data_IF_785978172812
#
_entry.id   IF_785978172812
#
_cell.length_a   1.000
_cell.length_b   1.000
_cell.length_c   1.000
_cell.angle_alpha   90.00
_cell.angle_beta   90.00
_cell.angle_gamma   90.00
#
_symmetry.space_group_name_H-M   'P 1'
#
loop_
_entity.id
_entity.type
_entity.pdbx_description
1 polymer ?
#
# COMPACT_ATOMS: atom_id res chain seq x y z
N UNK A 1 4.45 -10.70 9.69
CA UNK A 1 4.72 -12.04 9.38
C UNK A 1 5.41 -12.08 8.38
N UNK A 2 6.77 -12.59 7.77
CA UNK A 2 7.37 -13.33 6.44
C UNK A 2 6.83 -14.56 6.27
N UNK A 3 6.23 -13.94 5.09
CA UNK A 3 5.75 -14.98 4.05
C UNK A 3 6.33 -15.38 2.86
N UNK A 4 6.96 -16.57 3.14
CA UNK A 4 7.60 -17.07 1.90
C UNK A 4 6.82 -18.01 1.52
N UNK A 5 5.98 -17.17 0.52
CA UNK A 5 5.38 -17.97 -0.60
C UNK A 5 6.21 -18.57 -1.48
N UNK A 6 5.66 -19.53 -2.55
CA UNK A 6 6.77 -20.30 -3.65
C UNK A 6 6.33 -19.52 -4.53
N UNK A 7 7.21 -19.48 -6.07
CA UNK A 7 6.85 -18.71 -7.13
C UNK A 7 5.97 -19.19 -7.68
N UNK A 8 5.59 -20.38 -7.50
CA UNK A 8 4.67 -21.43 -7.99
C UNK A 8 2.85 -20.68 -7.30
N UNK A 9 3.18 -20.15 -6.05
CA UNK A 9 2.49 -20.31 -4.94
C UNK A 9 1.60 -18.57 -5.19
N UNK A 10 2.55 -18.03 -5.71
CA UNK A 10 2.33 -16.05 -6.10
C UNK A 10 2.34 -16.16 -7.52
N UNK A 11 2.16 -17.38 -8.52
CA UNK A 11 2.11 -17.47 -10.00
C UNK A 11 0.43 -17.52 -9.57
N UNK A 12 -0.52 -18.52 -8.72
CA UNK A 12 -1.18 -18.94 -9.02
C UNK A 12 -2.25 -17.73 -8.37
N UNK A 13 -1.98 -16.80 -6.97
CA UNK A 13 -2.16 -15.99 -6.36
C UNK A 13 -2.56 -14.67 -7.06
N UNK A 14 -2.08 -14.59 -8.53
CA UNK A 14 -1.55 -13.59 -8.91
C UNK A 14 -2.79 -13.74 -9.84
N UNK A 15 -3.01 -15.02 -11.11
CA UNK A 15 -3.87 -15.68 -11.82
C UNK A 15 -5.22 -15.38 -11.04
N UNK A 16 -5.26 -15.56 -9.93
CA UNK A 16 -6.52 -15.39 -9.09
C UNK A 16 -7.03 -14.10 -8.75
N UNK A 17 -6.05 -13.38 -9.11
CA UNK A 17 -6.69 -11.88 -8.70
C UNK A 17 -6.78 -11.58 -9.96
N UNK A 18 -6.10 -12.00 -11.25
CA UNK A 18 -6.30 -10.84 -12.46
C UNK A 18 -8.08 -11.81 -13.16
N UNK A 19 -7.96 -13.18 -12.61
CA UNK A 19 -9.48 -13.60 -13.51
C UNK A 19 -10.50 -12.47 -12.23
N UNK A 20 -10.33 -12.31 -10.52
CA UNK A 20 -11.53 -11.49 -10.36
C UNK A 20 -11.39 -10.14 -10.44
N UNK A 21 -10.33 -9.54 -11.24
CA UNK A 21 -10.36 -8.29 -11.66
C UNK A 21 -11.17 -7.81 -12.90
N UNK A 22 -11.13 -8.87 -13.67
CA UNK A 22 -11.86 -9.37 -14.83
C UNK A 22 -13.42 -9.47 -14.48
N UNK A 23 -13.46 -10.11 -13.74
CA UNK A 23 -15.00 -10.61 -13.35
C UNK A 23 -15.41 -9.21 -12.56
N UNK A 24 -15.08 -8.19 -12.19
CA UNK A 24 -15.44 -7.42 -11.78
C UNK A 24 -15.07 -5.76 -12.55
N UNK A 25 -14.78 -6.48 -13.64
CA UNK A 25 -15.03 -5.29 -15.06
C UNK A 25 -13.69 -4.54 -15.07
N UNK A 26 -12.76 -4.73 -14.49
CA UNK A 26 -11.21 -4.26 -15.12
C UNK A 26 -11.26 -5.02 -16.70
N UNK A 27 -10.46 -4.10 -17.05
CA UNK A 27 -9.86 -4.37 -18.56
C UNK A 27 -8.39 -4.91 -18.90
N UNK A 28 -8.20 -6.01 -18.41
CA UNK A 28 -6.46 -6.16 -19.00
C UNK A 28 -6.32 -6.53 -19.80
N UNK A 29 -5.48 -5.38 -20.79
CA UNK A 29 -4.98 -5.24 -21.90
C UNK A 29 -3.34 -6.26 -21.87
N UNK A 30 -2.97 -6.47 -22.89
CA UNK A 30 -1.22 -6.62 -23.15
C UNK A 30 -0.50 -5.23 -22.34
N UNK A 31 0.11 -5.19 -21.48
CA UNK A 31 0.75 -4.39 -20.44
C UNK A 31 1.40 -5.09 -19.23
N UNK A 32 1.75 -4.22 -18.33
CA UNK A 32 2.20 -4.19 -17.05
C UNK A 32 1.96 -5.53 -16.79
N UNK A 33 0.50 -5.56 -16.26
CA UNK A 33 -0.03 -7.08 -15.68
C UNK A 33 0.21 -8.73 -16.20
N UNK A 34 -0.06 -8.43 -17.85
CA UNK A 34 0.11 -9.74 -18.56
C UNK A 34 2.11 -10.20 -18.24
N UNK A 35 2.81 -8.64 -18.95
CA UNK A 35 4.48 -8.82 -18.18
C UNK A 35 4.65 -9.27 -16.99
N UNK A 36 4.14 -8.99 -16.10
CA UNK A 36 4.22 -9.43 -14.42
C UNK A 36 4.05 -11.11 -14.26
N UNK A 37 3.00 -11.92 -15.03
CA UNK A 37 2.34 -13.28 -15.18
C UNK A 37 3.45 -13.39 -15.81
N UNK A 38 3.58 -13.25 -17.05
CA UNK A 38 4.72 -14.31 -17.94
C UNK A 38 6.23 -14.19 -17.19
N UNK A 39 6.88 -13.05 -16.44
CA UNK A 39 8.15 -13.20 -15.86
C UNK A 39 7.90 -14.15 -14.18
N UNK A 40 6.63 -13.96 -13.46
CA UNK A 40 6.50 -14.75 -12.45
C UNK A 40 6.07 -16.55 -13.07
N UNK A 41 6.03 -16.69 -14.27
CA UNK A 41 5.52 -17.91 -14.61
C UNK A 41 6.73 -18.69 -15.07
N UNK A 42 7.41 -17.95 -15.95
CA UNK A 42 9.31 -18.16 -16.05
C UNK A 42 9.83 -18.57 -14.81
N UNK A 43 10.09 -17.78 -14.08
CA UNK A 43 10.66 -18.32 -12.83
C UNK A 43 10.04 -19.20 -12.02
N UNK A 44 8.75 -19.36 -12.25
CA UNK A 44 8.07 -20.62 -11.30
C UNK A 44 8.95 -22.10 -11.79
N UNK A 45 9.35 -21.88 -13.14
CA UNK A 45 9.93 -22.96 -13.04
C UNK A 45 11.39 -23.28 -13.56
N UNK A 46 11.81 -22.07 -13.77
CA UNK A 46 13.46 -21.70 -14.53
C UNK A 46 14.19 -21.34 -12.90
N UNK A 47 13.80 -20.93 -12.01
CA UNK A 47 14.97 -20.56 -10.83
C UNK A 47 15.51 -21.30 -10.57
N UNK A 48 15.96 -22.95 -10.60
CA UNK A 48 16.82 -24.00 -10.04
C UNK A 48 17.71 -24.10 -11.26
N UNK A 49 17.43 -23.30 -12.98
CA UNK A 49 18.52 -23.86 -13.85
C UNK A 49 18.90 -22.49 -14.35
N UNK A 50 18.40 -21.43 -14.22
CA UNK A 50 18.56 -20.12 -14.97
C UNK A 50 20.07 -19.92 -13.98
N UNK A 51 20.64 -19.06 -15.32
CA UNK A 51 22.22 -18.59 -15.27
C UNK A 51 22.23 -17.81 -14.20
N UNK A 52 23.43 -17.20 -13.43
CA UNK A 52 23.69 -16.17 -12.65
C UNK A 52 23.77 -14.90 -13.71
N UNK A 53 24.23 -15.14 -14.70
CA UNK A 53 23.89 -14.04 -15.64
C UNK A 53 22.46 -13.71 -16.06
N UNK A 54 21.59 -14.21 -16.23
CA UNK A 54 20.56 -14.55 -16.66
C UNK A 54 19.59 -14.08 -15.84
N UNK A 55 19.93 -14.39 -14.27
CA UNK A 55 19.07 -13.98 -12.83
C UNK A 55 20.00 -12.27 -12.84
N UNK A 56 20.81 -11.90 -12.58
CA UNK A 56 21.32 -10.90 -12.90
C UNK A 56 20.58 -9.47 -13.84
N UNK A 57 20.40 -9.93 -15.13
CA UNK A 57 20.05 -8.98 -16.08
C UNK A 57 18.15 -8.88 -15.93
N UNK A 58 17.51 -9.82 -15.23
CA UNK A 58 16.04 -9.81 -15.02
C UNK A 58 15.61 -8.97 -13.46
N UNK A 59 17.11 -9.04 -12.91
CA UNK A 59 16.51 -9.04 -11.49
C UNK A 59 16.05 -7.95 -10.81
N UNK A 60 16.15 -6.61 -11.53
CA UNK A 60 15.29 -5.45 -11.18
C UNK A 60 13.78 -5.02 -11.76
N UNK A 61 13.60 -5.83 -12.63
CA UNK A 61 12.35 -5.75 -13.27
C UNK A 61 11.65 -7.00 -12.12
N UNK A 62 12.61 -8.09 -12.02
CA UNK A 62 11.83 -8.76 -11.32
C UNK A 62 11.16 -8.40 -10.03
N UNK A 63 12.36 -7.95 -9.25
CA UNK A 63 11.83 -7.44 -8.02
C UNK A 63 10.67 -6.29 -8.04
N UNK A 64 10.47 -5.34 -8.88
CA UNK A 64 10.01 -4.47 -9.14
C UNK A 64 8.27 -4.93 -9.60
N UNK A 65 8.15 -6.15 -10.21
CA UNK A 65 6.95 -7.20 -10.66
C UNK A 65 6.23 -7.89 -9.79
N UNK A 66 7.45 -8.42 -9.38
CA UNK A 66 7.16 -8.75 -7.33
C UNK A 66 6.18 -7.81 -6.37
N UNK A 67 6.89 -6.77 -6.39
CA UNK A 67 6.20 -5.76 -5.28
C UNK A 67 4.79 -5.37 -5.67
N UNK A 68 4.47 -5.48 -7.16
CA UNK A 68 3.01 -5.40 -7.31
C UNK A 68 2.35 -5.73 -7.82
N UNK A 69 2.56 -7.54 -8.29
CA UNK A 69 1.77 -8.35 -7.74
C UNK A 69 1.40 -8.50 -6.52
N UNK A 70 2.27 -8.53 -5.19
CA UNK A 70 1.83 -8.44 -3.91
C UNK A 70 0.93 -7.51 -3.56
N UNK A 71 0.94 -6.13 -4.27
CA UNK A 71 -0.23 -5.17 -4.03
C UNK A 71 -1.59 -6.00 -4.51
N UNK A 72 -1.74 -6.06 -5.83
CA UNK A 72 -3.13 -6.99 -6.51
C UNK A 72 -2.95 -7.57 -5.55
N UNK A 73 -2.55 -9.05 -5.42
CA UNK A 73 -3.05 -9.81 -4.57
C UNK A 73 -3.64 -9.51 -3.20
N UNK A 74 -2.81 -8.60 -2.65
CA UNK A 74 -3.44 -8.06 -1.56
C UNK A 74 -5.22 -7.23 -1.39
N UNK A 75 -4.77 -6.76 -2.41
CA UNK A 75 -6.38 -6.28 -3.37
C UNK A 75 -7.71 -6.99 -3.10
N UNK A 76 -7.16 -7.85 -4.02
CA UNK A 76 -7.68 -9.35 -4.63
C UNK A 76 -8.34 -9.87 -3.02
N UNK A 77 -7.18 -10.59 -2.08
CA UNK A 77 -7.47 -10.90 -1.03
C UNK A 77 -8.51 -10.37 -0.05
N UNK A 78 -8.38 -9.19 -0.19
CA UNK A 78 -9.66 -8.57 0.71
C UNK A 78 -10.30 -8.31 0.40
N UNK A 79 -11.09 -8.54 -1.05
CA UNK A 79 -12.24 -7.78 -1.41
C UNK A 79 -13.16 -8.68 -2.19
N UNK A 80 -12.61 -10.15 -2.55
CA UNK A 80 -12.62 -11.09 -3.13
C UNK A 80 -14.04 -11.85 -3.06
N UNK A 81 -14.57 -11.71 -1.51
CA UNK A 81 -16.03 -12.31 -0.99
C UNK A 81 -17.22 -11.34 -0.89
N UNK A 82 -16.75 -10.17 -1.41
CA UNK A 82 -17.78 -8.71 -1.67
C UNK A 82 -18.46 -9.50 -3.44
N UNK A 83 -19.57 -9.12 -3.31
CA UNK A 83 -20.21 -8.88 -4.62
C UNK A 83 -20.02 -7.81 -5.32
N UNK A 84 -19.87 -8.42 -6.72
CA UNK A 84 -18.90 -7.78 -7.95
C UNK A 84 -19.88 -6.16 -7.79
N UNK A 85 -21.23 -6.55 -8.03
CA UNK A 85 -21.98 -5.33 -7.76
C UNK A 85 -21.87 -3.91 -7.29
N UNK A 86 -21.03 -4.60 -5.89
CA UNK A 86 -20.72 -3.59 -4.65
C UNK A 86 -18.97 -3.16 -5.09
N UNK A 87 -18.28 -3.54 -5.95
CA UNK A 87 -17.04 -3.50 -5.79
C UNK A 87 -16.47 -2.41 -7.44
N UNK A 88 -17.43 -1.58 -7.66
CA UNK A 88 -17.56 -0.44 -8.73
C UNK A 88 -16.19 0.36 -8.48
N UNK A 89 -15.87 0.97 -7.17
CA UNK A 89 -15.26 1.91 -7.43
C UNK A 89 -13.94 1.39 -6.69
N UNK A 90 -13.78 -0.19 -6.51
CA UNK A 90 -12.53 -1.06 -6.23
C UNK A 90 -11.97 -1.14 -7.87
N UNK A 91 -13.37 -1.28 -8.31
CA UNK A 91 -12.75 -1.66 -10.07
C UNK A 91 -12.67 -0.61 -10.90
N UNK A 92 -13.09 0.54 -10.28
CA UNK A 92 -12.90 1.75 -11.57
C UNK A 92 -10.85 2.35 -10.82
N UNK A 93 -10.47 2.42 -9.74
CA UNK A 93 -9.31 2.55 -9.07
C UNK A 93 -8.34 1.44 -10.32
N UNK A 94 -8.56 -0.32 -9.92
CA UNK A 94 -7.89 -0.87 -10.45
C UNK A 94 -8.12 -0.57 -12.00
N UNK A 95 -9.08 -0.50 -12.73
CA UNK A 95 -8.84 -0.05 -14.16
C UNK A 95 -8.08 0.67 -14.54
N UNK A 96 -7.27 2.20 -13.60
CA UNK A 96 -6.67 2.76 -13.93
C UNK A 96 -5.25 2.29 -13.64
N UNK A 97 -5.24 1.47 -12.15
CA UNK A 97 -3.95 0.77 -11.80
C UNK A 97 -3.29 0.13 -12.80
N UNK A 98 -4.09 -0.63 -14.12
CA UNK A 98 -3.25 -1.54 -15.00
C UNK A 98 -2.94 -1.05 -16.05
N UNK A 99 -3.09 0.35 -16.30
CA UNK A 99 -2.72 1.09 -17.18
C UNK A 99 -1.46 2.65 -17.14
N UNK A 100 -0.48 1.74 -17.05
CA UNK A 100 1.05 2.43 -16.51
C UNK A 100 1.90 1.73 -17.09
N UNK A 101 3.47 2.20 -17.08
CA UNK A 101 4.17 1.80 -17.49
C UNK A 101 5.08 -0.06 -16.49
N UNK A 102 5.52 -0.46 -16.93
CA UNK A 102 6.00 -2.19 -16.37
C UNK A 102 6.73 -1.79 -15.46
N UNK A 103 8.16 -0.88 -15.58
CA UNK A 103 8.99 -0.73 -14.37
C UNK A 103 8.75 0.60 -13.47
N UNK A 104 9.30 0.87 -12.78
CA UNK A 104 9.37 2.28 -11.71
C UNK A 104 10.38 3.27 -12.19
N UNK A 105 11.17 2.81 -13.55
CA UNK A 105 12.11 4.03 -13.97
C UNK A 105 11.63 4.35 -14.95
N UNK A 106 10.38 3.98 -15.95
CA UNK A 106 10.10 4.18 -17.16
C UNK A 106 8.67 5.18 -16.35
N UNK A 107 8.21 5.28 -14.93
CA UNK A 107 7.64 5.87 -14.13
C UNK A 107 8.05 7.87 -14.80
N UNK A 108 7.23 8.47 -15.31
CA UNK A 108 7.36 9.86 -15.58
C UNK A 108 6.44 10.77 -15.15
N UNK A 109 6.13 11.81 -14.76
CA UNK A 109 5.26 13.04 -14.28
C UNK A 109 3.64 12.71 -14.93
N UNK A 110 3.82 12.37 -15.78
CA UNK A 110 2.51 12.21 -16.85
C UNK A 110 1.77 10.49 -16.37
N UNK A 111 2.81 9.48 -16.55
CA UNK A 111 2.43 8.35 -16.39
C UNK A 111 2.27 7.67 -15.01
N UNK A 112 2.62 8.89 -13.89
CA UNK A 112 2.66 8.34 -12.25
C UNK A 112 1.20 8.14 -11.81
N UNK A 113 -0.68 8.10 -12.50
CA UNK A 113 -1.45 7.82 -12.14
C UNK A 113 -1.89 6.50 -11.92
N UNK A 114 -1.02 5.44 -12.63
CA UNK A 114 -1.68 3.83 -12.44
C UNK A 114 -1.41 3.62 -11.17
N UNK A 115 -0.06 3.88 -10.41
CA UNK A 115 0.25 3.23 -9.19
C UNK A 115 0.29 4.18 -8.44
N UNK A 116 -0.70 5.39 -8.45
CA UNK A 116 -1.24 6.53 -7.51
C UNK A 116 -2.69 5.35 -7.04
N UNK A 117 -3.40 5.28 -7.96
CA UNK A 117 -4.81 4.30 -8.00
C UNK A 117 -4.60 2.93 -7.31
N UNK A 118 -3.51 2.41 -7.58
CA UNK A 118 -2.82 1.18 -6.85
C UNK A 118 -2.97 1.30 -5.40
N UNK A 119 -2.19 2.46 -5.11
CA UNK A 119 -1.76 2.26 -3.52
C UNK A 119 -3.24 2.85 -3.15
N UNK A 120 -4.15 3.72 -3.60
CA UNK A 120 -5.92 4.18 -3.08
C UNK A 120 -6.13 2.60 -2.73
N UNK A 121 -6.38 1.77 -3.87
CA UNK A 121 -7.22 0.72 -3.59
C UNK A 121 -6.27 -0.51 -2.46
N UNK A 122 -4.92 -0.42 -2.11
CA UNK A 122 -4.00 -0.94 -1.59
C UNK A 122 -4.51 -0.61 -0.26
N UNK A 123 -4.57 0.78 -0.12
CA UNK A 123 -4.62 1.14 1.62
C UNK A 123 -6.52 1.29 1.93
N UNK A 124 -7.24 0.65 0.48
CA UNK A 124 -8.31 0.49 0.51
C UNK A 124 -8.43 -1.07 1.34
N UNK A 125 -8.15 -1.89 1.02
CA UNK A 125 -7.97 -3.09 1.14
C UNK A 125 -7.02 -3.37 2.76
N UNK A 126 -6.05 -2.50 2.50
CA UNK A 126 -5.46 -2.50 4.27
C UNK A 126 -6.17 -2.46 5.52
N UNK A 127 -7.65 -1.23 5.12
CA UNK A 127 -8.48 -0.94 6.37
C UNK A 127 -9.66 -1.90 5.68
N UNK A 128 -9.75 -2.60 5.47
CA UNK A 128 -11.01 -3.71 4.97
C UNK A 128 -10.31 -4.89 5.94
N UNK A 129 -11.00 -4.98 7.13
CA UNK A 129 -11.34 -6.12 8.38
C UNK A 129 -12.54 -6.32 9.08
N UNK A 130 -13.23 -6.84 8.32
CA UNK A 130 -14.85 -6.70 8.73
C UNK A 130 -14.59 -7.09 10.02
N UNK A 131 -14.46 -8.64 10.09
CA UNK A 131 -14.03 -9.68 10.94
C UNK A 131 -13.60 -8.76 12.67
N UNK A 132 -12.79 -7.67 12.43
CA UNK A 132 -12.18 -6.75 13.19
C UNK A 132 -12.97 -5.80 13.78
N UNK A 133 -14.07 -5.43 12.70
CA UNK A 133 -14.80 -3.97 12.56
C UNK A 133 -14.28 -3.32 12.24
N UNK A 134 -13.56 -3.28 11.03
CA UNK A 134 -13.04 -2.44 10.07
C UNK A 134 -13.89 -2.70 8.55
N UNK A 135 -14.59 -1.94 8.16
CA UNK A 135 -14.96 -1.83 6.80
C UNK A 135 -14.55 -1.03 5.66
N UNK A 136 -13.74 -1.40 4.97
CA UNK A 136 -13.65 -0.18 3.50
C UNK A 136 -14.91 0.38 2.93
N UNK A 137 -15.09 1.91 2.64
CA UNK A 137 -16.11 2.29 2.22
C UNK A 137 -15.91 2.39 0.71
N UNK A 138 -16.31 1.61 0.03
CA UNK A 138 -15.87 0.99 -1.45
C UNK A 138 -16.19 2.46 -2.56
N UNK A 139 -17.39 3.28 -2.07
CA UNK A 139 -17.81 4.29 -2.78
C UNK A 139 -17.30 5.93 -1.73
N UNK A 140 -16.14 5.81 -1.55
CA UNK A 140 -15.67 7.32 -0.96
C UNK A 140 -15.68 8.64 -1.76
N UNK A 141 -15.86 9.54 -0.86
CA UNK A 141 -15.39 11.08 -1.72
C UNK A 141 -14.34 11.32 -1.52
N UNK A 142 -13.31 10.76 -0.56
CA UNK A 142 -11.74 11.20 -1.31
C UNK A 142 -11.25 9.79 -1.67
N UNK A 143 -9.74 9.90 -2.11
CA UNK A 143 -8.92 8.58 -2.30
C UNK A 143 -9.89 7.44 -1.77
N UNK A 144 -9.56 7.16 -0.66
CA UNK A 144 -10.38 5.78 0.30
C UNK A 144 -10.99 6.37 1.56
N UNK A 145 -11.70 5.29 2.46
CA UNK A 145 -12.20 5.44 3.37
C UNK A 145 -12.51 4.42 4.02
N UNK A 146 -12.90 3.79 5.90
CA UNK A 146 -13.01 3.14 6.47
C UNK A 146 -14.02 3.27 7.58
N UNK A 147 -15.05 2.94 7.39
CA UNK A 147 -15.91 2.65 9.05
C UNK A 147 -15.23 1.77 9.66
N UNK A 148 -15.14 2.56 11.33
CA UNK A 148 -14.48 2.04 12.17
C UNK A 148 -15.13 2.30 13.52
N UNK A 149 -15.90 1.74 14.60
CA UNK A 149 -16.48 1.96 15.86
C UNK A 149 -17.52 2.66 15.42
N UNK A 150 -18.27 3.00 14.18
CA UNK A 150 -19.19 4.10 14.03
C UNK A 150 -18.78 5.62 13.62
N UNK A 151 -17.43 5.26 13.51
CA UNK A 151 -16.80 6.66 12.24
C UNK A 151 -16.45 6.41 11.29
N UNK A 152 -16.59 7.04 10.45
CA UNK A 152 -16.36 7.34 9.14
C UNK A 152 -14.90 7.99 8.45
N UNK A 153 -13.87 7.49 8.68
CA UNK A 153 -12.39 7.81 8.65
C UNK A 153 -12.21 8.10 7.02
N UNK A 154 -12.37 9.21 6.27
CA UNK A 154 -11.98 9.79 5.14
C UNK A 154 -10.49 9.64 4.78
N UNK A 155 -9.86 9.28 3.66
CA UNK A 155 -7.83 8.96 3.93
C UNK A 155 -7.97 9.43 2.19
N UNK A 156 -6.77 10.77 2.12
CA UNK A 156 -6.19 11.13 1.46
C UNK A 156 -4.61 10.31 0.87
N UNK A 157 -4.71 9.59 -0.23
CA UNK A 157 -3.58 8.90 -0.48
C UNK A 157 -2.35 9.18 -0.99
N UNK A 158 -1.13 9.72 -1.09
CA UNK A 158 -0.02 10.35 -1.62
C UNK A 158 1.14 9.28 -1.51
N UNK A 159 1.55 8.77 -2.62
CA UNK A 159 3.14 8.26 -3.20
C UNK A 159 4.36 9.52 -3.09
N UNK A 160 4.70 9.18 -2.23
CA UNK A 160 5.93 10.24 -1.96
C UNK A 160 7.55 9.75 -2.63
N UNK A 161 7.93 10.23 -3.78
CA UNK A 161 9.40 9.89 -4.24
C UNK A 161 10.66 10.12 -3.82
N UNK A 162 10.62 11.31 -2.82
CA UNK A 162 11.46 11.85 -2.34
C UNK A 162 10.98 12.61 -0.79
N UNK A 163 12.09 12.49 0.17
CA UNK A 163 12.11 13.32 1.31
C UNK A 163 11.14 14.72 1.75
N UNK A 164 12.24 15.60 0.73
CA UNK A 164 11.68 16.85 0.82
C UNK A 164 10.41 17.07 0.14
N UNK A 165 9.69 16.00 -0.58
CA UNK A 165 7.94 16.32 -1.03
C UNK A 165 7.16 15.66 -0.17
N UNK A 166 7.72 15.30 1.19
CA UNK A 166 6.94 14.54 2.15
C UNK A 166 5.66 16.14 2.70
N UNK A 167 6.38 16.98 3.63
CA UNK A 167 5.28 18.37 3.84
C UNK A 167 4.62 18.56 2.57
N UNK A 168 4.91 18.98 1.34
CA UNK A 168 3.80 19.18 0.28
C UNK A 168 2.76 18.12 -0.09
N UNK A 169 3.16 17.01 0.28
CA UNK A 169 2.22 16.31 -0.15
C UNK A 169 1.07 15.94 1.04
N UNK A 170 1.70 15.69 2.36
CA UNK A 170 0.81 15.94 3.37
C UNK A 170 0.04 17.20 3.72
N UNK A 171 0.51 18.14 3.10
CA UNK A 171 -0.40 19.70 3.05
C UNK A 171 -1.31 19.83 2.09
N UNK A 172 -1.34 19.02 0.73
CA UNK A 172 -2.11 18.55 -0.36
C UNK A 172 -3.52 17.94 0.26
N UNK A 173 -2.60 16.67 0.49
CA UNK A 173 -3.68 15.52 0.99
C UNK A 173 -4.79 16.08 2.31
N UNK A 174 -4.01 16.57 3.47
CA UNK A 174 -5.13 17.76 4.73
C UNK A 174 -5.63 18.75 3.82
N UNK A 175 -5.61 19.48 2.92
CA UNK A 175 -6.58 20.20 1.94
C UNK A 175 -7.42 19.44 1.66
N UNK A 176 -7.15 18.35 0.94
CA UNK A 176 -8.26 17.70 0.16
C UNK A 176 -9.46 17.17 1.05
N UNK A 177 -9.13 16.33 2.09
CA UNK A 177 -9.37 16.22 3.37
C UNK A 177 -10.30 17.07 3.85
N UNK A 178 -9.79 18.28 4.15
CA UNK A 178 -10.46 19.38 4.75
C UNK A 178 -11.80 19.87 3.81
N UNK A 179 -11.86 19.86 2.33
CA UNK A 179 -13.11 20.26 1.23
C UNK A 179 -13.89 18.74 1.28
N UNK A 180 -13.83 17.78 1.96
CA UNK A 180 -14.57 16.46 2.31
C UNK A 180 -15.31 16.40 3.15
N UNK A 181 -13.95 16.89 4.49
CA UNK A 181 -14.87 16.98 5.75
C UNK A 181 -15.84 18.33 6.22
N UNK A 182 -15.83 19.56 5.86
CA UNK A 182 -16.60 20.76 5.56
C UNK A 182 -18.01 20.33 4.99
N UNK A 183 -18.00 19.45 3.76
CA UNK A 183 -19.41 18.79 3.13
C UNK A 183 -20.33 17.36 3.67
N UNK A 184 -19.20 17.17 4.88
CA UNK A 184 -19.76 15.82 6.01
C UNK A 184 -20.69 16.71 6.95
N UNK A 185 -21.85 16.65 7.80
CA UNK A 185 -22.39 16.69 8.94
C UNK A 185 -22.07 15.64 9.54
N UNK A 186 -21.64 16.15 11.00
CA UNK A 186 -21.66 14.86 12.19
C UNK A 186 -20.67 14.79 12.41
N UNK A 187 -20.53 14.92 13.92
CA UNK A 187 -19.09 14.21 14.49
C UNK A 187 -18.34 13.07 14.44
N UNK A 188 -18.68 12.45 13.47
CA UNK A 188 -18.41 11.15 13.28
C UNK A 188 -17.20 10.85 12.45
N UNK A 189 -16.98 12.31 11.65
CA UNK A 189 -16.31 12.81 10.41
C UNK A 189 -14.89 12.55 11.00
N UNK A 190 -13.86 11.79 10.31
CA UNK A 190 -12.67 11.86 10.26
C UNK A 190 -11.58 11.76 9.21
N UNK A 191 -10.62 12.32 8.98
CA UNK A 191 -9.91 12.45 8.13
C UNK A 191 -8.03 12.00 8.29
N UNK A 192 -7.52 10.41 7.63
CA UNK A 192 -6.55 10.92 7.60
C UNK A 192 -5.25 10.50 6.26
N UNK A 193 -4.36 11.31 6.71
CA UNK A 193 -3.28 10.95 5.42
C UNK A 193 -2.36 9.65 5.24
N UNK A 194 -2.78 8.76 4.21
CA UNK A 194 -2.07 8.05 3.34
C UNK A 194 -0.70 8.20 3.04
N UNK A 195 0.33 7.95 3.47
CA UNK A 195 1.21 7.77 2.18
C UNK A 195 2.31 7.14 2.24
N UNK A 196 2.81 6.45 0.75
CA UNK A 196 2.88 5.69 0.39
C UNK A 196 5.00 6.35 0.38
N UNK A 197 5.77 5.41 1.27
CA UNK A 197 7.23 6.05 1.26
C UNK A 197 8.21 5.19 0.60
N UNK A 198 8.03 4.09 -0.20
CA UNK A 198 8.83 2.93 -0.38
C UNK A 198 10.00 3.40 -1.40
N UNK A 199 9.44 4.28 -2.18
CA UNK A 199 10.65 5.12 -3.38
C UNK A 199 11.55 5.65 -2.50
N UNK A 200 11.32 6.21 -1.15
CA UNK A 200 12.58 6.88 -0.08
C UNK A 200 13.85 5.82 0.06
N UNK A 201 13.01 4.39 0.55
CA UNK A 201 13.32 3.19 1.53
C UNK A 201 14.57 2.68 0.06
N UNK A 202 13.70 2.30 -0.88
CA UNK A 202 14.41 1.24 -2.03
C UNK A 202 13.38 1.81 -3.60
N UNK A 203 14.45 2.74 -3.81
CA UNK A 203 13.70 3.08 -5.51
C UNK A 203 13.89 1.76 -6.63
N UNK A 204 13.57 0.17 -6.16
CA UNK A 204 13.44 -0.57 -6.95
C UNK A 204 14.09 -1.83 -7.10
N UNK A 205 15.58 -1.48 -6.39
CA UNK A 205 16.65 -1.84 -7.23
C UNK A 205 17.32 -2.80 -6.23
N UNK A 206 16.93 -2.32 -4.82
CA UNK A 206 17.54 -3.46 -3.93
C UNK A 206 17.16 -4.35 -3.19
N UNK A 207 17.92 -5.22 -2.85
CA UNK A 207 17.45 -6.23 -1.92
C UNK A 207 17.88 -6.07 -0.12
N UNK A 208 16.67 -5.87 0.80
CA UNK A 208 17.30 -5.72 2.00
C UNK A 208 18.12 -7.28 3.00
N UNK A 209 18.78 -7.05 3.10
CA UNK A 209 19.39 -8.67 3.35
C UNK A 209 19.59 -8.74 5.10
N UNK A 210 19.37 -9.58 5.61
CA UNK A 210 19.38 -9.79 6.90
C UNK A 210 19.76 -11.04 7.42
N UNK A 211 20.46 -11.75 8.44
CA UNK A 211 20.69 -13.02 9.29
C UNK A 211 19.71 -13.61 9.30
N UNK A 212 18.60 -13.69 9.73
CA UNK A 212 17.74 -14.50 10.30
C UNK A 212 16.34 -13.36 9.86
N UNK A 213 15.11 -14.23 9.71
CA UNK A 213 13.93 -13.75 9.66
C UNK A 213 13.58 -12.83 11.03
N UNK A 214 14.14 -13.14 12.39
CA UNK A 214 13.59 -12.01 13.26
C UNK A 214 14.74 -10.96 13.17
N UNK A 215 16.23 -10.81 12.65
CA UNK A 215 16.66 -9.61 12.61
C UNK A 215 15.89 -9.17 11.33
N UNK A 216 15.04 -9.23 10.18
CA UNK A 216 14.61 -9.05 9.08
C UNK A 216 13.60 -8.00 9.82
N UNK A 217 12.44 -8.66 10.64
CA UNK A 217 11.40 -8.25 11.53
C UNK A 217 11.76 -7.07 12.07
N UNK A 218 12.85 -7.43 13.03
CA UNK A 218 13.39 -6.27 13.97
C UNK A 218 13.77 -5.23 13.19
N UNK A 219 14.46 -5.07 12.42
CA UNK A 219 14.94 -3.96 11.58
C UNK A 219 14.02 -3.26 10.66
N UNK A 220 13.18 -4.44 10.01
CA UNK A 220 11.71 -3.37 9.45
C UNK A 220 10.60 -2.41 10.49
N UNK A 221 10.30 -3.00 11.98
CA UNK A 221 9.78 -2.43 12.64
C UNK A 221 11.08 -0.76 12.92
N UNK A 222 12.10 -1.35 13.31
CA UNK A 222 13.03 0.53 13.15
C UNK A 222 13.21 0.98 12.36
N UNK A 223 13.20 0.67 11.02
CA UNK A 223 12.82 0.96 9.82
C UNK A 223 11.26 2.05 9.51
N UNK A 224 10.36 1.54 10.63
CA UNK A 224 9.65 2.67 10.49
C UNK A 224 9.43 3.48 11.33
N UNK A 225 9.85 3.25 12.62
CA UNK A 225 9.86 3.94 13.83
C UNK A 225 10.93 4.95 13.45
N UNK A 226 11.87 4.85 13.43
CA UNK A 226 12.80 5.79 12.38
C UNK A 226 12.65 6.86 11.31
N UNK A 227 11.01 6.53 10.55
CA UNK A 227 10.54 7.40 9.96
C UNK A 227 9.70 8.04 10.56
N UNK A 228 8.84 7.46 11.32
CA UNK A 228 7.99 8.53 12.03
C UNK A 228 8.75 9.23 12.77
N UNK A 229 9.45 8.85 13.65
CA UNK A 229 10.14 9.97 14.34
C UNK A 229 10.43 11.07 14.00
N UNK A 230 11.62 10.42 12.50
CA UNK A 230 11.64 11.83 11.61
C UNK A 230 11.41 12.61 10.92
N UNK A 231 10.08 12.43 10.53
CA UNK A 231 9.17 13.03 9.51
C UNK A 231 7.63 13.69 10.66
N UNK A 232 7.35 12.63 11.50
CA UNK A 232 6.27 13.19 12.62
C UNK A 232 6.26 14.64 12.48
N UNK A 233 7.79 15.88 13.19
CA UNK A 233 7.54 16.99 13.57
C UNK A 233 7.23 17.26 11.74
N UNK A 234 7.50 17.42 10.89
CA UNK A 234 6.90 17.72 9.63
C UNK A 234 5.99 17.33 9.05
N UNK A 235 4.97 16.41 9.61
CA UNK A 235 3.69 16.46 9.70
C UNK A 235 2.89 17.09 10.46
N UNK A 236 3.21 17.40 11.48
CA UNK A 236 2.79 17.29 12.72
C UNK A 236 2.31 18.81 12.67
N UNK A 237 3.78 19.72 12.10
CA UNK A 237 3.61 21.44 11.95
C UNK A 237 2.61 22.01 10.68
N UNK A 238 1.94 20.91 9.88
CA UNK A 238 1.04 20.52 8.50
C UNK A 238 -0.48 21.07 8.97
N UNK A 239 -0.22 19.89 10.25
CA UNK A 239 -1.82 19.65 10.84
C UNK A 239 -1.67 20.37 12.05
N UNK A 240 -1.23 21.30 12.57
CA UNK A 240 -1.23 22.53 13.74
C UNK A 240 -2.43 23.79 12.84
N UNK A 241 -2.27 23.54 11.57
CA UNK A 241 -2.74 24.67 10.54
C UNK A 241 -3.93 24.14 9.62
N UNK A 242 -4.52 23.22 10.19
CA UNK A 242 -5.76 22.03 9.50
C UNK A 242 -6.60 22.33 10.49
N UNK A 243 -8.13 21.34 9.98
CA UNK A 243 -8.85 21.11 10.69
C UNK A 243 -8.51 19.65 11.77
N UNK A 244 -9.22 19.90 12.95
CA UNK A 244 -8.86 19.37 14.28
C UNK A 244 -9.75 17.82 13.81
N UNK A 245 -10.65 17.14 12.79
CA UNK A 245 -11.07 16.10 12.17
C UNK A 245 -9.78 15.61 11.49
N UNK A 246 -8.68 16.10 11.08
CA UNK A 246 -7.53 15.19 10.36
C UNK A 246 -6.69 14.84 11.78
N UNK A 247 -6.84 14.01 12.44
CA UNK A 247 -6.26 12.79 12.96
C UNK A 247 -5.49 12.35 13.24
N UNK A 248 -4.54 12.30 11.92
CA UNK A 248 -3.44 11.76 12.06
C UNK A 248 -2.69 10.93 10.51
N UNK A 249 -1.45 10.63 10.39
CA UNK A 249 -1.02 9.80 9.14
C UNK A 249 -0.64 8.36 8.95
N UNK A 250 -1.28 7.69 7.97
CA UNK A 250 -0.68 6.34 8.07
C UNK A 250 0.55 6.38 7.00
N UNK A 251 1.78 5.66 7.50
CA UNK A 251 2.83 5.41 6.84
C UNK A 251 3.09 3.95 6.46
N UNK A 252 3.38 3.73 4.73
CA UNK A 252 3.88 2.38 4.25
C UNK A 252 5.11 2.41 3.71
N UNK A 253 5.74 1.48 3.86
CA UNK A 253 6.61 1.42 2.68
C UNK A 253 6.42 -0.40 2.60
N UNK A 254 6.82 -0.70 1.18
CA UNK A 254 7.20 -1.80 1.14
C UNK A 254 8.77 -2.09 -0.01
N UNK A 255 9.66 -3.56 0.01
CA UNK A 255 10.50 -3.71 -0.60
C UNK A 255 10.82 -5.03 -0.77
N UNK A 256 12.01 -5.31 -1.62
CA UNK A 256 11.68 -7.13 -1.19
C UNK A 256 13.36 -7.13 -0.04
N UNK A 257 13.14 -8.40 0.14
CA UNK A 257 13.89 -8.64 1.57
C UNK A 257 14.68 -9.91 1.38
N UNK A 258 15.76 -10.64 1.93
CA UNK A 258 16.07 -11.85 2.09
C UNK A 258 16.57 -12.09 3.69
N UNK A 259 15.80 -12.71 4.08
CA UNK A 259 16.73 -13.87 5.16
C UNK A 259 18.31 -14.90 4.55
N UNK A 260 19.10 -14.44 5.38
CA UNK A 260 20.18 -15.27 4.31
C UNK A 260 19.95 -17.02 5.22
N UNK A 261 19.12 -17.19 6.44
CA UNK A 261 18.74 -18.79 6.71
C UNK A 261 17.58 -19.56 5.80
N UNK A 262 16.84 -18.63 5.27
CA UNK A 262 16.04 -18.86 4.06
C UNK A 262 16.43 -18.79 2.95
N UNK A 263 17.12 -17.97 2.18
CA UNK A 263 18.25 -17.72 1.34
C UNK A 263 16.81 -17.89 0.11
N UNK A 264 15.61 -17.20 0.56
CA UNK A 264 14.66 -16.44 -0.60
C UNK A 264 14.36 -15.00 -0.32
N UNK A 265 14.15 -14.70 -1.33
CA UNK A 265 13.54 -13.48 -1.73
C UNK A 265 11.88 -13.63 -0.95
N UNK A 266 11.99 -12.52 -0.11
CA UNK A 266 10.75 -12.30 0.44
C UNK A 266 9.55 -10.57 0.56
N UNK A 267 8.45 -10.86 -0.09
CA UNK A 267 8.24 -8.95 -0.17
C UNK A 267 7.83 -8.93 1.45
N UNK A 268 8.51 -7.60 1.72
CA UNK A 268 8.77 -6.91 3.21
C UNK A 268 7.58 -5.93 2.86
N UNK A 269 6.76 -5.37 3.19
CA UNK A 269 5.54 -4.29 3.71
C UNK A 269 5.44 -4.13 5.51
N UNK A 270 6.21 -2.66 5.71
CA UNK A 270 5.33 -2.40 6.55
C UNK A 270 4.51 -1.45 6.85
N UNK A 271 3.80 -1.20 7.67
CA UNK A 271 2.60 -0.03 8.05
C UNK A 271 2.94 0.66 9.04
N UNK A 272 2.35 2.14 9.17
CA UNK A 272 2.61 2.80 10.38
C UNK A 272 1.54 3.48 10.44
N UNK A 273 0.85 3.67 11.82
CA UNK A 273 0.05 4.93 12.09
C UNK A 273 0.99 5.76 12.99
N UNK A 274 0.36 7.16 12.91
CA UNK A 274 1.08 8.07 13.53
C UNK A 274 -0.32 9.43 13.84
N UNK A 275 -0.27 8.94 15.54
CA UNK A 275 -1.49 10.47 15.56
C UNK A 275 -1.11 11.30 15.55
N UNK A 276 -1.77 12.51 15.11
CA UNK A 276 -1.67 13.86 15.32
C UNK A 276 -1.62 13.96 16.90
N UNK A 277 -0.33 14.65 17.09
CA UNK A 277 -0.72 15.55 18.33
C UNK A 277 -1.67 16.55 18.90
N UNK A 278 -2.11 15.88 20.43
CA UNK A 278 -2.94 16.89 20.69
C UNK A 278 -4.58 16.84 20.25
N UNK A 279 -4.81 15.63 19.63
CA UNK A 279 -6.03 15.24 19.20
C UNK A 279 -6.97 14.86 20.98
N UNK A 280 -8.67 15.08 20.75
CA UNK A 280 -8.94 14.34 21.66
C UNK A 280 -8.65 13.02 21.73
N UNK A 281 -9.08 12.66 23.62
CA UNK A 281 -8.70 11.39 24.00
C UNK A 281 -9.57 10.51 22.76
N UNK A 282 -10.85 11.15 22.37
CA UNK A 282 -11.54 9.78 21.79
C UNK A 282 -11.28 9.70 20.26
N UNK A 283 -10.20 10.68 19.57
CA UNK A 283 -9.29 10.14 18.77
C UNK A 283 -8.22 9.64 18.40
N UNK A 284 -7.40 9.95 19.99
CA UNK A 284 -6.40 8.86 20.40
C UNK A 284 -6.98 7.30 20.26
N UNK A 285 -7.66 7.01 21.29
CA UNK A 285 -8.38 5.78 20.82
C UNK A 285 -8.86 5.12 20.10
N UNK A 286 -9.73 5.96 18.96
CA UNK A 286 -10.06 5.50 17.81
C UNK A 286 -8.71 5.09 16.88
N UNK A 287 -7.56 5.67 16.88
CA UNK A 287 -6.46 5.59 16.08
C UNK A 287 -5.93 3.92 16.80
N UNK A 288 -5.66 4.29 18.62
CA UNK A 288 -4.95 2.77 18.44
C UNK A 288 -5.47 1.58 18.56
N UNK A 289 -7.20 1.81 18.63
CA UNK A 289 -8.13 0.45 18.27
C UNK A 289 -8.02 0.04 16.74
N UNK A 290 -8.11 1.37 15.59
CA UNK A 290 -7.99 0.95 13.94
C UNK A 290 -6.02 0.15 14.35
N UNK A 291 -4.87 0.90 14.74
CA UNK A 291 -3.92 0.25 14.68
C UNK A 291 -3.96 -1.05 15.40
N UNK A 292 -4.50 -1.45 16.39
CA UNK A 292 -4.88 -2.34 16.51
C UNK A 292 -5.65 -3.68 15.59
N UNK A 293 -6.70 -3.33 15.22
CA UNK A 293 -7.95 -3.43 14.34
C UNK A 293 -7.07 -4.06 13.08
N UNK A 294 -5.79 -3.48 12.30
CA UNK A 294 -5.65 -3.49 11.21
C UNK A 294 -3.80 -4.15 11.23
N UNK A 295 -3.42 -4.75 12.46
CA UNK A 295 -1.57 -5.03 12.78
C UNK A 295 -0.90 -3.98 12.12
N UNK A 296 -1.29 -2.72 12.30
CA UNK A 296 -0.21 -1.75 12.31
C UNK A 296 0.24 -1.23 13.71
N UNK A 297 1.88 -1.17 13.46
CA UNK A 297 2.84 -0.85 14.39
C UNK A 297 2.89 0.76 14.69
#
# INVERSE_FOLDING_TARGET
MIDSESYEDTLKSYESALEWMQKIGVNLGAGRTSHYESLVSYWAESYRTASIEEGKRIFPSFVNSMLEIHDFVSVYKAFKDIPAAKLGGIGAKLNKAVNGPITLEEETPASTTARNFLFEALVAARLHAPVRGASAILDAPSDTGVLFGGNKIWVECKRVTSERKIEKNVRKASRQLEEVLHKKMGARNRGMVALDVSKIFNPGDRIFVRESDAHLLQSVDRLMNDLIERFSPVWQKVYERRDRKVIGTIARFAFMSVSEERNLLVHTTQWGVNPRVGTSGQNENIQEELSFALDIN
#
